data_IF_091201288600
#
_entry.id   IF_091201288600
#
_cell.length_a   1.000
_cell.length_b   1.000
_cell.length_c   1.000
_cell.angle_alpha   90.00
_cell.angle_beta   90.00
_cell.angle_gamma   90.00
#
_symmetry.space_group_name_H-M   'P 1'
#
loop_
_entity.id
_entity.type
_entity.pdbx_description
1 polymer ?
#
# COMPACT_ATOMS: atom_id res chain seq x y z
N UNK A 1 -17.66 -9.83 4.10
CA UNK A 1 -16.94 -10.32 2.49
C UNK A 1 -16.14 -9.16 2.30
N UNK A 2 -14.79 -9.38 1.79
CA UNK A 2 -13.59 -8.51 1.81
C UNK A 2 -13.87 -7.87 0.39
N UNK A 3 -14.45 -6.60 0.15
CA UNK A 3 -14.99 -5.95 -0.66
C UNK A 3 -13.59 -5.70 -1.63
N UNK A 4 -12.48 -6.65 -1.77
CA UNK A 4 -11.35 -6.17 -2.89
C UNK A 4 -12.44 -6.17 -4.20
N UNK A 5 -11.91 -4.70 -4.77
CA UNK A 5 -12.41 -4.26 -5.85
C UNK A 5 -11.64 -5.25 -6.89
N UNK A 6 -12.59 -5.97 -8.05
CA UNK A 6 -11.49 -7.04 -8.66
C UNK A 6 -10.14 -6.77 -9.45
N UNK A 7 -10.28 -5.07 -9.86
CA UNK A 7 -9.25 -4.20 -10.22
C UNK A 7 -8.18 -4.25 -9.46
N UNK A 8 -8.07 -4.48 -8.34
CA UNK A 8 -7.23 -4.04 -6.96
C UNK A 8 -5.76 -5.01 -7.58
N UNK A 9 -5.16 -4.43 -8.53
CA UNK A 9 -4.15 -5.45 -8.46
C UNK A 9 -2.54 -4.57 -7.38
N UNK A 10 -2.09 -5.32 -6.70
CA UNK A 10 -0.98 -4.78 -5.62
C UNK A 10 0.23 -5.94 -6.55
N UNK A 11 1.49 -4.76 -6.72
CA UNK A 11 2.65 -4.88 -6.50
C UNK A 11 3.44 -4.60 -6.28
N UNK A 12 4.70 -5.67 -6.24
CA UNK A 12 5.89 -5.34 -5.09
C UNK A 12 7.30 -4.91 -6.09
N UNK A 13 7.28 -3.63 -5.92
CA UNK A 13 8.59 -3.31 -6.95
C UNK A 13 9.96 -3.07 -5.78
N UNK A 14 11.23 -2.87 -6.13
CA UNK A 14 12.50 -2.77 -5.66
C UNK A 14 12.76 -1.62 -5.90
N UNK A 15 12.47 -0.60 -4.95
CA UNK A 15 12.60 0.89 -5.08
C UNK A 15 14.02 1.09 -4.87
N UNK A 16 15.32 0.89 -5.63
CA UNK A 16 16.42 1.35 -5.87
C UNK A 16 16.92 2.85 -5.91
N UNK A 17 16.36 3.58 -5.01
CA UNK A 17 16.96 5.10 -4.95
C UNK A 17 18.22 4.88 -4.78
N UNK A 18 19.48 5.38 -5.19
CA UNK A 18 20.39 5.42 -4.59
C UNK A 18 20.47 6.14 -3.59
N UNK A 19 20.17 6.88 -2.76
CA UNK A 19 20.26 7.96 -1.77
C UNK A 19 19.60 6.81 -0.53
N UNK A 20 18.31 5.99 -1.10
CA UNK A 20 18.26 5.21 0.02
C UNK A 20 18.38 3.98 0.44
N UNK A 21 19.70 3.56 0.57
CA UNK A 21 20.31 2.56 1.45
C UNK A 21 20.32 2.45 2.66
N UNK A 22 19.75 1.12 2.91
CA UNK A 22 19.06 0.29 1.91
C UNK A 22 18.05 -0.51 1.16
N UNK A 23 18.01 -1.25 0.53
CA UNK A 23 16.98 -1.30 -1.04
C UNK A 23 15.62 -1.31 -0.35
N UNK A 24 14.90 -0.43 -0.56
CA UNK A 24 13.54 -0.36 -0.18
C UNK A 24 12.45 -1.01 -1.00
N UNK A 25 11.62 -1.52 -0.73
CA UNK A 25 10.66 -2.67 -1.03
C UNK A 25 9.44 -1.74 -1.28
N UNK A 26 8.45 -1.25 -2.44
CA UNK A 26 7.38 -0.63 -2.71
C UNK A 26 6.49 -1.46 -2.77
N UNK A 27 5.32 -1.18 -2.27
CA UNK A 27 3.87 -1.86 -2.43
C UNK A 27 3.32 -0.95 -3.64
N UNK A 28 3.25 -1.38 -4.82
CA UNK A 28 2.11 -0.56 -5.26
C UNK A 28 0.49 -0.88 -5.44
N UNK A 29 -0.39 -0.23 -5.37
CA UNK A 29 -1.72 -0.72 -5.78
C UNK A 29 -2.42 -0.04 -6.75
N UNK A 30 -2.94 -0.62 -8.13
CA UNK A 30 -3.35 0.00 -9.31
C UNK A 30 -2.37 0.76 -10.03
N UNK A 31 -0.69 0.69 -10.11
CA UNK A 31 0.36 1.04 -10.27
C UNK A 31 0.38 2.85 -9.30
N UNK A 32 -0.43 2.91 -8.33
CA UNK A 32 -0.38 3.85 -7.22
C UNK A 32 0.44 2.98 -5.94
N UNK A 33 1.94 4.51 -5.64
CA UNK A 33 2.79 3.81 -4.53
C UNK A 33 2.07 3.96 -3.28
N UNK A 34 1.59 2.89 -2.37
CA UNK A 34 0.96 2.81 -1.63
C UNK A 34 1.66 2.29 0.17
N UNK A 35 3.02 1.67 -0.40
CA UNK A 35 3.58 1.79 1.12
C UNK A 35 5.04 1.49 0.88
N UNK A 36 5.44 1.58 1.94
CA UNK A 36 7.63 0.94 1.57
C UNK A 36 8.01 0.25 2.48
N UNK A 37 8.75 -0.70 2.42
CA UNK A 37 9.28 -2.05 3.44
C UNK A 37 10.63 -2.39 3.46
N UNK A 38 11.22 -2.64 4.88
CA UNK A 38 12.81 -2.51 4.40
C UNK A 38 13.19 -3.78 3.88
N UNK A 39 12.08 -5.27 3.85
CA UNK A 39 11.98 -6.21 3.22
C UNK A 39 11.04 -6.65 2.48
N UNK A 40 11.44 -7.65 1.44
CA UNK A 40 10.55 -7.81 0.61
C UNK A 40 9.19 -8.84 1.30
N UNK A 41 9.73 -9.77 2.42
CA UNK A 41 8.97 -10.65 3.01
C UNK A 41 7.67 -10.11 3.78
N UNK A 42 8.23 -8.38 3.82
CA UNK A 42 7.06 -7.86 4.59
C UNK A 42 5.98 -7.17 3.53
N UNK A 43 6.46 -6.98 2.11
CA UNK A 43 5.44 -6.25 1.48
C UNK A 43 4.61 -7.66 0.58
N UNK A 44 4.90 -8.59 1.26
CA UNK A 44 4.54 -10.06 0.53
C UNK A 44 3.39 -10.26 1.43
N UNK A 45 3.74 -10.36 2.88
CA UNK A 45 2.91 -10.37 3.70
C UNK A 45 1.76 -9.14 3.65
N UNK A 46 2.46 -8.32 3.35
CA UNK A 46 1.06 -6.98 3.33
C UNK A 46 0.19 -7.52 2.03
N UNK A 47 0.69 -7.92 0.55
CA UNK A 47 -0.34 -8.16 -0.49
C UNK A 47 -0.84 -9.63 -0.09
N UNK A 48 -0.29 -10.30 0.69
CA UNK A 48 -0.96 -11.61 0.89
C UNK A 48 -1.92 -11.71 2.01
N UNK A 49 -2.05 -10.81 2.72
CA UNK A 49 -2.80 -10.41 4.34
C UNK A 49 -4.24 -9.62 3.94
N UNK A 50 -5.31 -9.59 3.81
CA UNK A 50 -6.26 -9.03 3.66
C UNK A 50 -6.34 -7.81 5.00
N UNK A 51 -6.51 -8.73 6.14
CA UNK A 51 -6.82 -8.36 6.99
C UNK A 51 -5.40 -6.76 7.50
N UNK A 52 -4.55 -7.39 7.55
CA UNK A 52 -3.36 -6.09 7.68
C UNK A 52 -3.32 -5.09 6.55
N UNK A 53 -3.70 -5.44 5.25
CA UNK A 53 -4.20 -4.13 4.40
C UNK A 53 -5.42 -3.08 4.90
N UNK A 54 -6.17 -4.02 5.30
CA UNK A 54 -7.83 -2.95 5.95
C UNK A 54 -7.10 -2.59 7.58
N UNK A 55 -6.60 -3.52 8.11
CA UNK A 55 -5.70 -2.36 9.18
C UNK A 55 -5.34 -0.83 8.90
N UNK A 56 -3.83 -1.47 8.17
CA UNK A 56 -2.93 -0.38 7.80
C UNK A 56 -4.01 0.66 6.97
N UNK A 57 -5.07 0.21 5.94
CA UNK A 57 -5.94 1.16 5.16
C UNK A 57 -6.53 1.81 6.32
N UNK A 58 -7.10 1.36 7.16
CA UNK A 58 -8.19 2.35 8.23
C UNK A 58 -7.54 2.81 8.76
N UNK A 59 -6.04 2.85 9.23
CA UNK A 59 -5.10 3.92 9.97
C UNK A 59 -4.90 5.26 9.32
N UNK A 60 -4.66 4.96 7.84
CA UNK A 60 -4.30 5.78 6.78
C UNK A 60 -5.79 6.29 6.11
N UNK A 61 -6.75 6.42 7.30
CA UNK A 61 -7.86 7.28 7.15
C UNK A 61 -7.03 9.07 6.28
N UNK A 62 -7.74 9.58 5.34
CA UNK A 62 -7.46 10.75 4.75
C UNK A 62 -8.21 11.63 6.23
N UNK A 63 -6.85 12.44 6.88
CA UNK A 63 -7.58 13.97 7.22
C UNK A 63 -9.07 14.52 6.62
N UNK A 64 -10.05 14.28 6.81
CA UNK A 64 -11.40 14.45 6.61
C UNK A 64 -10.98 15.87 5.21
N UNK A 65 -11.47 14.94 3.84
CA UNK A 65 -11.78 16.30 2.97
C UNK A 65 -13.41 16.45 3.53
N UNK A 66 -13.69 17.47 4.57
CA UNK A 66 -14.72 18.03 4.72
C UNK A 66 -15.08 19.13 4.17
N UNK A 67 -16.31 18.83 3.27
CA UNK A 67 -17.24 19.74 2.45
C UNK A 67 -16.49 20.16 1.13
N UNK A 68 -18.21 19.74 0.04
CA UNK A 68 -19.09 21.09 0.05
C UNK A 68 -19.90 20.60 -1.03
N UNK A 69 -21.25 20.82 -1.27
CA UNK A 69 -22.39 21.51 -2.19
C UNK A 69 -22.41 20.59 -3.52
N UNK A 70 -23.42 20.02 -3.65
CA UNK A 70 -24.92 20.85 -3.75
C UNK A 70 -26.05 19.81 -3.82
#
# INVERSE_FOLDING_TARGET
>A
MIDGDPNEAYEIDPERDAALQPPLWVVRCNGIKVRWFAAHNQAERYIADPELRAKIRREEKPLHLGGRGL
#
